data_IF_124063840782
#
_entry.id   IF_124063840782
#
_cell.length_a   1.000
_cell.length_b   1.000
_cell.length_c   1.000
_cell.angle_alpha   90.00
_cell.angle_beta   90.00
_cell.angle_gamma   90.00
#
_symmetry.space_group_name_H-M   'P 1'
#
loop_
_entity.id
_entity.type
_entity.pdbx_description
1 polymer ?
#
# COMPACT_ATOMS: atom_id res chain seq x y z
N UNK A 1 12.97 -25.56 -6.88
CA UNK A 1 11.84 -25.45 -7.09
C UNK A 1 11.47 -24.00 -7.16
N UNK A 2 11.83 -23.51 -6.16
CA UNK A 2 11.86 -21.86 -5.51
C UNK A 2 11.72 -20.45 -7.22
N UNK A 3 13.03 -20.82 -7.59
CA UNK A 3 13.26 -19.82 -8.32
C UNK A 3 12.35 -19.76 -9.92
N UNK A 4 11.97 -20.87 -9.92
CA UNK A 4 10.57 -20.91 -11.28
C UNK A 4 9.11 -20.28 -10.27
N UNK A 5 8.73 -20.74 -9.37
CA UNK A 5 7.68 -19.83 -8.78
C UNK A 5 7.52 -18.68 -8.57
N UNK A 6 8.97 -18.23 -7.87
CA UNK A 6 9.33 -16.65 -8.14
C UNK A 6 9.41 -16.03 -9.04
N UNK A 7 9.75 -16.73 -10.17
CA UNK A 7 9.63 -15.69 -11.69
C UNK A 7 8.09 -15.83 -12.10
N UNK A 8 7.90 -17.05 -12.06
CA UNK A 8 5.85 -17.02 -12.29
C UNK A 8 4.91 -15.83 -11.39
N UNK A 9 5.50 -15.33 -9.85
CA UNK A 9 4.48 -14.38 -9.04
C UNK A 9 5.18 -13.34 -9.91
N UNK A 10 6.69 -13.12 -9.88
CA UNK A 10 6.70 -11.75 -10.76
C UNK A 10 5.84 -11.43 -11.81
N UNK A 11 5.68 -12.38 -12.72
CA UNK A 11 5.00 -12.01 -14.46
C UNK A 11 3.96 -12.11 -13.91
N UNK A 12 2.91 -12.70 -13.05
CA UNK A 12 1.65 -12.69 -12.71
C UNK A 12 1.32 -11.59 -11.98
N UNK A 13 2.09 -11.02 -10.80
CA UNK A 13 2.25 -9.38 -10.75
C UNK A 13 1.75 -8.55 -11.73
N UNK A 14 2.85 -8.79 -12.66
CA UNK A 14 3.29 -7.64 -13.58
C UNK A 14 1.51 -7.63 -14.70
N UNK A 15 1.18 -9.06 -15.10
CA UNK A 15 0.02 -8.80 -15.65
C UNK A 15 -1.05 -8.74 -14.98
N UNK A 16 -1.10 -8.35 -13.53
CA UNK A 16 -2.37 -7.91 -12.77
C UNK A 16 -2.36 -6.70 -12.35
N UNK A 17 -1.09 -6.37 -12.38
CA UNK A 17 -1.34 -4.56 -12.28
C UNK A 17 -1.29 -3.99 -13.52
N UNK A 18 -1.71 -4.76 -14.40
CA UNK A 18 -1.90 -4.33 -16.07
C UNK A 18 -3.43 -4.28 -16.36
N UNK A 19 -4.09 -5.64 -15.76
CA UNK A 19 -5.41 -6.68 -16.39
C UNK A 19 -6.38 -6.01 -15.07
N UNK A 20 -6.03 -5.97 -14.04
CA UNK A 20 -6.85 -6.09 -12.59
C UNK A 20 -7.20 -7.47 -12.11
N UNK A 21 -7.78 -7.26 -10.91
CA UNK A 21 -7.67 -8.39 -10.27
C UNK A 21 -9.15 -9.00 -10.30
N UNK A 22 -10.14 -8.40 -10.57
CA UNK A 22 -11.43 -8.70 -10.58
C UNK A 22 -11.54 -9.79 -11.77
N UNK A 23 -12.24 -10.56 -11.82
CA UNK A 23 -12.91 -11.62 -12.75
C UNK A 23 -11.41 -12.72 -13.56
N UNK A 24 -10.08 -12.73 -12.43
CA UNK A 24 -9.20 -12.85 -12.52
C UNK A 24 -9.57 -14.44 -12.39
N UNK A 25 -8.84 -15.05 -14.27
CA UNK A 25 -8.96 -16.50 -14.13
C UNK A 25 -7.74 -17.07 -14.63
N UNK A 26 -7.46 -18.53 -14.49
CA UNK A 26 -5.70 -19.09 -14.36
C UNK A 26 -6.04 -19.49 -16.12
N UNK A 27 -6.49 -19.48 -16.75
CA UNK A 27 -6.90 -19.54 -18.49
C UNK A 27 -5.99 -18.42 -19.33
N UNK A 28 -6.86 -17.54 -19.09
CA UNK A 28 -6.11 -16.28 -19.45
C UNK A 28 -4.66 -15.89 -18.58
N UNK A 29 -4.45 -15.82 -18.22
CA UNK A 29 -3.00 -15.71 -17.12
C UNK A 29 -1.84 -16.68 -17.38
N UNK A 30 -2.36 -17.92 -17.73
CA UNK A 30 -1.30 -18.86 -18.01
C UNK A 30 -1.11 -18.79 -19.50
N UNK A 31 -1.71 -18.33 -20.66
CA UNK A 31 -1.80 -18.11 -21.10
C UNK A 31 -0.49 -16.86 -21.93
N UNK A 32 -0.94 -15.80 -21.02
CA UNK A 32 -0.03 -14.52 -21.10
C UNK A 32 1.57 -14.94 -20.40
N UNK A 33 1.29 -15.75 -19.50
CA UNK A 33 2.39 -16.30 -18.74
C UNK A 33 3.30 -17.68 -20.23
N UNK A 34 2.86 -17.95 -20.81
CA UNK A 34 3.66 -18.54 -22.02
C UNK A 34 3.35 -20.06 -21.26
N UNK A 35 2.52 -20.61 -20.38
CA UNK A 35 2.44 -21.85 -19.14
C UNK A 35 1.01 -21.98 -19.51
N UNK A 36 0.58 -23.27 -19.21
CA UNK A 36 -0.53 -24.17 -18.74
C UNK A 36 -1.49 -24.26 -17.41
N UNK A 37 -2.62 -23.99 -17.33
CA UNK A 37 -3.10 -23.28 -16.25
C UNK A 37 -3.11 -24.46 -15.16
N UNK A 38 -2.70 -25.89 -15.58
CA UNK A 38 -1.65 -27.29 -14.67
C UNK A 38 -0.91 -26.66 -14.08
N UNK A 39 -0.18 -26.25 -15.27
CA UNK A 39 1.46 -25.38 -14.61
C UNK A 39 1.68 -24.66 -13.34
N UNK A 40 0.66 -23.39 -13.45
CA UNK A 40 0.46 -22.53 -12.35
C UNK A 40 0.04 -23.00 -10.96
N UNK A 41 -0.86 -24.44 -11.16
CA UNK A 41 -1.48 -25.10 -9.97
C UNK A 41 -0.48 -25.71 -9.53
N UNK A 42 0.84 -26.64 -10.71
CA UNK A 42 1.30 -26.83 -9.65
C UNK A 42 2.65 -26.63 -8.99
N UNK A 43 2.49 -25.17 -9.21
CA UNK A 43 3.45 -24.53 -8.55
C UNK A 43 3.11 -23.46 -7.51
N UNK A 44 1.55 -22.99 -7.58
CA UNK A 44 0.97 -22.61 -6.59
C UNK A 44 -0.37 -23.37 -5.54
N UNK A 45 -0.29 -24.67 -5.89
CA UNK A 45 -1.26 -25.49 -5.21
C UNK A 45 -2.69 -25.30 -5.55
N UNK A 46 -3.28 -24.11 -5.48
CA UNK A 46 -4.25 -23.29 -6.06
C UNK A 46 -4.50 -22.41 -6.19
N UNK A 47 -5.53 -21.27 -7.23
CA UNK A 47 -5.48 -20.07 -7.75
C UNK A 47 -5.95 -19.06 -6.32
N UNK A 48 -6.10 -19.42 -5.43
CA UNK A 48 -6.32 -18.66 -3.98
C UNK A 48 -4.73 -18.50 -3.42
N UNK A 49 -4.11 -19.43 -3.77
CA UNK A 49 -2.65 -19.27 -3.11
C UNK A 49 -1.51 -18.28 -4.22
N UNK A 50 -1.79 -18.45 -5.75
CA UNK A 50 -1.56 -17.95 -6.81
C UNK A 50 -1.81 -16.23 -6.31
N UNK A 51 -3.20 -16.01 -6.06
CA UNK A 51 -3.76 -14.46 -5.54
C UNK A 51 -3.09 -13.93 -4.24
N UNK A 52 -2.96 -14.71 -3.23
CA UNK A 52 -1.63 -14.54 -2.43
C UNK A 52 -0.87 -13.92 -2.91
N UNK A 53 -0.28 -14.81 -3.61
CA UNK A 53 1.67 -14.54 -3.61
C UNK A 53 1.55 -13.18 -4.79
N UNK A 54 0.94 -13.04 -5.76
CA UNK A 54 0.78 -11.54 -6.15
C UNK A 54 0.33 -10.61 -5.31
N UNK A 55 -0.09 -10.64 -4.63
CA UNK A 55 -1.22 -9.24 -3.48
C UNK A 55 -0.04 -8.72 -2.34
N UNK A 56 0.81 -10.18 -1.89
CA UNK A 56 2.47 -9.63 -1.45
C UNK A 56 3.36 -9.20 -2.37
N UNK A 57 3.19 -9.74 -3.47
CA UNK A 57 4.57 -9.22 -4.27
C UNK A 57 4.45 -7.62 -4.89
N UNK A 58 2.53 -7.17 -5.05
CA UNK A 58 2.07 -6.27 -5.35
C UNK A 58 2.96 -5.15 -4.25
N UNK A 59 2.02 -5.37 -2.63
CA UNK A 59 2.36 -4.63 -1.60
C UNK A 59 3.93 -4.62 -1.14
N UNK A 60 4.72 -5.22 -1.84
CA UNK A 60 6.23 -5.45 -1.01
C UNK A 60 6.57 -4.75 -2.11
N UNK A 61 6.12 -4.32 -3.64
CA UNK A 61 6.82 -3.58 -4.55
C UNK A 61 6.10 -1.88 -4.34
N UNK A 62 5.28 -1.65 -3.91
CA UNK A 62 4.78 -0.56 -3.78
C UNK A 62 5.70 0.16 -2.68
N UNK A 63 5.72 -0.78 -1.50
CA UNK A 63 6.41 -0.46 -0.08
C UNK A 63 7.56 -0.18 -0.56
N UNK A 64 8.51 -1.06 -1.48
CA UNK A 64 9.58 -0.96 -1.92
C UNK A 64 9.99 0.64 -1.97
N UNK A 65 9.51 0.70 -3.27
CA UNK A 65 9.20 2.35 -4.02
C UNK A 65 9.23 3.70 -2.71
N UNK A 66 8.34 2.97 -1.68
CA UNK A 66 8.32 4.40 -1.24
C UNK A 66 9.26 4.32 0.15
N UNK A 67 9.76 3.03 0.52
CA UNK A 67 10.99 3.03 0.96
C UNK A 67 12.42 3.57 0.53
N UNK A 68 12.70 3.33 -1.33
CA UNK A 68 13.53 4.32 -1.99
C UNK A 68 13.66 5.80 -1.99
N UNK A 69 12.43 6.00 -1.90
CA UNK A 69 12.80 7.69 -1.40
C UNK A 69 13.45 8.12 -0.57
N UNK A 70 14.66 9.41 -0.58
CA UNK A 70 15.23 10.28 0.04
C UNK A 70 14.49 10.30 0.70
N UNK A 71 14.81 10.51 2.26
CA UNK A 71 13.98 11.34 3.48
C UNK A 71 13.75 12.89 3.21
N UNK A 72 12.69 13.25 2.97
CA UNK A 72 12.10 14.98 2.98
C UNK A 72 12.24 15.83 3.89
N UNK A 73 12.99 17.12 3.37
CA UNK A 73 13.36 18.00 4.13
C UNK A 73 12.88 18.33 5.43
N UNK A 74 11.14 18.46 5.50
CA UNK A 74 10.62 18.25 6.69
C UNK A 74 9.40 17.53 6.30
N UNK A 75 8.46 17.32 7.67
CA UNK A 75 7.36 16.45 7.60
C UNK A 75 6.36 17.37 6.72
N UNK A 76 6.14 18.65 6.53
CA UNK A 76 5.53 19.18 5.40
C UNK A 76 6.01 18.55 4.26
N UNK A 77 7.15 18.69 3.67
CA UNK A 77 7.55 18.16 2.39
C UNK A 77 7.06 16.51 2.24
N UNK A 78 7.21 15.64 3.49
CA UNK A 78 7.25 14.55 3.07
C UNK A 78 5.74 14.36 2.85
N UNK A 79 4.63 15.01 2.96
CA UNK A 79 3.54 14.59 2.51
C UNK A 79 3.33 15.13 1.13
N UNK A 80 3.91 15.74 -0.04
CA UNK A 80 3.81 16.49 -1.17
C UNK A 80 4.71 15.32 -1.40
N UNK A 81 5.94 14.55 -1.69
CA UNK A 81 6.76 13.58 -2.28
C UNK A 81 6.17 12.07 -1.89
N UNK A 82 5.69 12.32 -1.02
CA UNK A 82 4.51 10.79 -0.64
C UNK A 82 3.25 10.67 -1.84
N UNK A 83 2.48 11.85 -1.91
CA UNK A 83 1.86 12.27 -2.92
C UNK A 83 2.41 12.03 -4.14
N UNK A 84 3.55 12.60 -4.61
CA UNK A 84 4.19 12.63 -5.79
C UNK A 84 4.15 11.12 -5.95
N UNK A 85 4.53 10.44 -5.44
CA UNK A 85 4.97 8.89 -5.64
C UNK A 85 3.58 7.79 -5.97
N UNK A 86 2.41 8.61 -5.38
CA UNK A 86 1.06 7.65 -5.29
C UNK A 86 0.39 8.40 -6.31
N UNK A 87 1.09 9.10 -7.37
CA UNK A 87 0.34 9.50 -8.69
C UNK A 87 1.40 8.73 -9.63
N UNK A 88 2.31 8.42 -9.44
CA UNK A 88 3.52 7.26 -10.81
C UNK A 88 2.08 6.48 -10.88
N UNK A 89 2.58 5.80 -11.93
CA UNK A 89 1.89 4.88 -12.95
C UNK A 89 1.69 3.71 -12.15
N UNK A 90 2.69 3.46 -12.06
CA UNK A 90 3.04 1.94 -10.57
C UNK A 90 2.48 1.80 -10.00
N UNK A 91 2.40 3.18 -8.59
CA UNK A 91 1.82 3.28 -7.40
C UNK A 91 0.00 3.16 -8.14
N UNK A 92 -0.18 3.97 -8.99
CA UNK A 92 -1.96 3.70 -9.06
C UNK A 92 -2.05 2.29 -9.77
N UNK A 93 -1.12 1.73 -10.12
CA UNK A 93 -1.61 0.28 -10.53
C UNK A 93 -1.97 -1.08 -9.49
N UNK A 94 -0.82 -0.17 -8.65
CA UNK A 94 -0.82 -1.29 -6.78
C UNK A 94 -1.71 -0.87 -6.38
N UNK A 95 -2.57 0.60 -6.22
CA UNK A 95 -3.49 1.29 -5.47
C UNK A 95 -4.52 0.39 -6.30
N UNK A 96 -4.77 0.36 -7.86
CA UNK A 96 -6.26 -0.47 -8.12
C UNK A 96 -6.21 -2.20 -7.67
N UNK A 97 -5.07 -2.74 -7.57
CA UNK A 97 -5.14 -3.76 -7.03
C UNK A 97 -5.66 -4.16 -5.62
N UNK A 98 -4.96 -2.98 -5.08
CA UNK A 98 -5.28 -3.27 -3.57
C UNK A 98 -6.71 -2.55 -3.33
N UNK A 99 -7.21 -1.54 -3.91
CA UNK A 99 -8.73 -1.21 -3.96
C UNK A 99 -10.05 -2.38 -4.36
N UNK A 100 -9.45 -3.18 -5.39
CA UNK A 100 -10.24 -4.79 -6.04
C UNK A 100 -10.03 -5.51 -4.70
N UNK A 101 -8.85 -5.59 -3.94
CA UNK A 101 -8.80 -6.80 -3.38
C UNK A 101 -9.79 -6.29 -1.57
N UNK A 102 -9.63 -5.01 -1.01
CA UNK A 102 -10.37 -4.70 0.04
C UNK A 102 -11.66 -4.81 -0.54
N UNK A 103 -12.22 -4.43 -1.73
CA UNK A 103 -13.89 -4.22 -2.07
C UNK A 103 -14.02 -6.22 -1.98
N UNK A 104 -13.57 -7.13 -2.27
CA UNK A 104 -13.43 -8.71 -2.16
C UNK A 104 -13.57 -9.25 -0.87
N UNK A 105 -12.65 -8.39 0.07
CA UNK A 105 -12.38 -8.79 1.71
C UNK A 105 -13.79 -8.21 1.69
N UNK A 106 -13.89 -6.89 1.77
CA UNK A 106 -15.34 -6.20 2.67
C UNK A 106 -16.48 -7.25 2.56
N UNK A 107 -16.51 -7.70 1.24
CA UNK A 107 -17.70 -8.71 1.03
C UNK A 107 -17.66 -10.09 1.38
N UNK A 108 -16.56 -10.37 2.19
CA UNK A 108 -16.55 -11.55 2.98
C UNK A 108 -15.44 -12.72 1.77
N UNK A 109 -15.17 -12.26 1.12
CA UNK A 109 -14.18 -13.39 -0.01
C UNK A 109 -13.18 -13.67 0.39
N UNK A 110 -12.73 -14.90 0.29
CA UNK A 110 -11.57 -15.59 0.60
C UNK A 110 -10.72 -15.46 -0.44
N UNK A 111 -9.26 -15.28 -0.55
CA UNK A 111 -8.67 -14.76 0.62
C UNK A 111 -8.21 -13.49 0.96
N UNK A 112 -9.11 -12.63 0.50
CA UNK A 112 -8.54 -11.14 0.69
C UNK A 112 -8.59 -10.48 1.96
N UNK A 113 -9.68 -10.73 2.74
CA UNK A 113 -9.48 -9.86 4.26
C UNK A 113 -7.91 -10.02 4.75
N UNK A 114 -7.65 -10.95 5.28
CA UNK A 114 -6.54 -11.04 5.45
C UNK A 114 -5.08 -10.88 4.89
N UNK A 115 -5.53 -11.03 3.45
CA UNK A 115 -4.27 -10.41 2.54
C UNK A 115 -4.36 -9.07 2.69
N UNK A 116 -5.33 -8.31 2.62
CA UNK A 116 -5.62 -6.81 2.91
C UNK A 116 -4.88 -6.36 3.85
N UNK A 117 -5.21 -6.66 5.14
CA UNK A 117 -4.82 -6.40 6.14
C UNK A 117 -3.03 -6.82 6.53
N UNK A 118 -2.08 -7.88 5.66
CA UNK A 118 -1.21 -7.87 6.04
C UNK A 118 -0.42 -6.75 4.72
N UNK A 119 -0.78 -6.52 3.60
CA UNK A 119 -0.74 -5.56 2.59
C UNK A 119 -0.19 -4.02 3.22
N UNK A 120 -1.57 -3.61 3.89
CA UNK A 120 -2.11 -2.75 4.96
C UNK A 120 -0.45 -2.08 5.94
N UNK A 121 -0.20 -3.34 6.42
CA UNK A 121 0.58 -3.45 7.51
C UNK A 121 2.53 -2.87 6.78
N UNK A 122 2.45 -3.68 5.40
CA UNK A 122 3.69 -3.46 4.90
C UNK A 122 3.72 -2.13 4.40
N UNK A 123 2.46 -1.70 3.95
CA UNK A 123 2.68 -0.12 3.51
C UNK A 123 2.43 0.63 4.15
N UNK A 124 2.07 0.52 5.43
CA UNK A 124 1.75 1.69 6.27
C UNK A 124 3.20 1.89 7.05
N UNK A 125 4.08 0.74 7.23
CA UNK A 125 5.23 0.83 8.05
C UNK A 125 6.54 1.60 7.13
N UNK A 126 5.90 1.24 5.43
CA UNK A 126 7.27 2.02 5.04
C UNK A 126 6.34 3.82 4.58
N UNK A 127 4.91 4.14 5.22
CA UNK A 127 4.78 5.69 5.21
C UNK A 127 5.11 5.70 6.74
N UNK A 128 5.31 5.36 7.95
CA UNK A 128 5.79 5.74 8.74
C UNK A 128 7.01 6.14 8.94
N UNK A 129 8.26 4.90 8.73
CA UNK A 129 9.47 4.88 8.28
C UNK A 129 9.97 6.34 7.42
N UNK A 130 9.05 5.99 6.09
CA UNK A 130 10.03 7.86 5.78
C UNK A 130 9.37 8.92 6.45
N UNK A 131 8.15 8.96 7.02
CA UNK A 131 7.47 10.27 7.78
C UNK A 131 8.83 10.37 9.21
N UNK A 132 9.16 9.38 9.63
CA UNK A 132 10.21 9.71 10.50
C UNK A 132 11.31 10.43 10.26
N UNK A 133 11.78 9.48 8.85
CA UNK A 133 12.97 10.17 8.25
C UNK A 133 13.08 11.47 8.17
N UNK A 134 11.80 12.26 7.72
CA UNK A 134 11.73 13.03 7.33
C UNK A 134 11.52 14.30 7.96
N UNK A 135 11.82 13.98 10.01
CA UNK A 135 11.58 14.72 10.70
C UNK A 135 9.94 14.45 11.43
N UNK A 136 9.11 13.80 11.23
CA UNK A 136 7.99 13.38 12.44
C UNK A 136 8.97 12.32 13.74
N UNK A 137 8.27 13.22 14.95
CA UNK A 137 8.86 12.26 16.05
C UNK A 137 8.48 10.91 16.47
N UNK A 138 9.17 9.66 16.39
CA UNK A 138 8.48 8.32 16.32
C UNK A 138 7.18 8.39 17.43
N UNK A 139 7.00 9.02 18.46
CA UNK A 139 6.23 8.77 19.48
C UNK A 139 4.63 9.10 18.51
N UNK A 140 4.93 10.41 17.60
CA UNK A 140 3.71 10.71 16.87
C UNK A 140 3.77 9.89 15.17
N UNK A 141 4.29 9.21 14.96
CA UNK A 141 4.73 8.70 13.47
C UNK A 141 3.53 7.69 13.27
N UNK A 142 3.01 6.90 14.05
CA UNK A 142 1.91 5.73 14.11
C UNK A 142 0.63 6.91 13.70
N UNK A 143 -0.13 7.77 14.79
CA UNK A 143 -1.38 8.57 14.24
C UNK A 143 -1.28 8.91 12.83
N UNK A 144 0.01 10.12 12.93
CA UNK A 144 0.06 10.63 11.45
C UNK A 144 0.14 10.06 10.47
N UNK A 145 0.77 8.98 10.56
CA UNK A 145 0.82 7.87 9.46
C UNK A 145 -0.68 7.45 8.66
N UNK A 146 -1.42 7.11 9.89
CA UNK A 146 -2.91 6.57 9.80
C UNK A 146 -3.64 8.24 9.17
N UNK A 147 -3.48 9.02 9.58
CA UNK A 147 -4.31 10.26 9.14
C UNK A 147 -3.76 10.59 7.86
N UNK A 148 -2.26 10.59 7.24
CA UNK A 148 -2.05 10.73 6.39
C UNK A 148 -2.82 9.44 4.97
N UNK A 149 -2.11 8.42 5.64
CA UNK A 149 -2.96 7.22 4.53
C UNK A 149 -4.39 7.66 4.23
N UNK A 150 -5.41 7.42 5.03
CA UNK A 150 -7.05 7.95 5.26
C UNK A 150 -7.02 9.22 4.39
N UNK A 151 -6.57 10.22 4.24
CA UNK A 151 -6.66 11.14 3.69
C UNK A 151 -6.51 11.01 2.06
N UNK A 152 -5.09 10.50 1.78
CA UNK A 152 -4.50 9.96 0.54
C UNK A 152 -5.37 9.04 -0.47
N UNK A 153 -6.44 8.27 0.20
CA UNK A 153 -6.71 6.83 0.07
C UNK A 153 -8.54 7.89 -0.60
N UNK A 154 -8.57 8.54 0.27
CA UNK A 154 -9.72 9.70 -0.59
C UNK A 154 -9.35 10.13 -1.38
N UNK A 155 -7.95 10.66 -2.13
CA UNK A 155 -7.65 11.90 -2.59
C UNK A 155 -7.59 10.76 -3.93
N UNK A 156 -6.55 9.52 -3.81
CA UNK A 156 -6.45 8.60 -4.72
C UNK A 156 -8.20 8.62 -5.59
N UNK A 157 -8.82 8.30 -4.98
CA UNK A 157 -10.38 7.62 -4.73
C UNK A 157 -11.03 8.87 -6.26
N UNK A 158 -10.89 9.83 -5.19
CA UNK A 158 -11.24 11.42 -6.33
C UNK A 158 -10.56 11.66 -7.56
N UNK A 159 -9.27 10.67 -7.64
CA UNK A 159 -8.30 11.23 -8.93
C UNK A 159 -8.85 11.32 -10.21
N UNK A 160 -9.52 10.60 -10.77
CA UNK A 160 -10.30 9.66 -11.85
C UNK A 160 -11.41 11.16 -12.45
N UNK A 161 -11.89 11.65 -11.21
CA UNK A 161 -12.96 12.64 -11.58
C UNK A 161 -12.27 14.16 -11.28
N UNK A 162 -10.94 14.30 -10.75
CA UNK A 162 -10.54 15.88 -10.73
C UNK A 162 -9.53 15.77 -11.58
N UNK A 163 -9.19 17.57 -12.12
CA UNK A 163 -8.49 17.62 -13.43
C UNK A 163 -7.13 18.33 -13.07
N UNK A 164 -7.30 17.84 -11.47
CA UNK A 164 -5.77 19.15 -10.72
C UNK A 164 -5.56 18.23 -9.16
N UNK A 165 -4.66 18.71 -8.79
CA UNK A 165 -3.99 18.33 -7.48
C UNK A 165 -5.18 18.20 -6.45
N UNK A 166 -5.42 17.42 -5.28
CA UNK A 166 -6.31 17.47 -4.05
C UNK A 166 -6.48 18.94 -3.64
N UNK A 167 -6.69 19.48 -3.50
CA UNK A 167 -7.37 20.96 -3.35
C UNK A 167 -6.64 20.96 -1.63
N UNK A 168 -6.97 19.82 -0.74
CA UNK A 168 -6.93 20.03 0.67
C UNK A 168 -5.11 19.31 0.79
N UNK A 169 -4.84 18.68 -0.54
CA UNK A 169 -3.19 18.36 0.21
C UNK A 169 -2.47 19.29 1.00
N UNK A 170 -2.45 20.74 0.69
CA UNK A 170 -1.86 21.77 1.46
C UNK A 170 -1.88 21.80 2.95
N UNK A 171 -3.23 21.69 3.17
CA UNK A 171 -3.56 21.48 4.29
C UNK A 171 -3.66 20.56 5.27
N UNK A 172 -3.15 19.20 4.40
CA UNK A 172 -2.66 18.44 4.97
C UNK A 172 -1.93 18.36 5.50
N UNK A 173 -0.68 18.70 4.40
CA UNK A 173 0.90 19.39 4.55
C UNK A 173 1.05 19.96 5.90
N UNK A 174 0.43 20.86 6.13
CA UNK A 174 0.33 21.64 7.09
C UNK A 174 0.00 21.09 8.35
N UNK A 175 -1.68 20.60 8.23
CA UNK A 175 -1.21 19.68 9.71
C UNK A 175 -0.33 18.95 10.02
N UNK A 176 0.18 18.05 9.16
CA UNK A 176 1.43 17.15 9.72
C UNK A 176 2.41 17.53 10.24
N UNK A 177 2.69 18.62 9.95
CA UNK A 177 3.86 19.83 9.92
C UNK A 177 3.40 20.72 11.69
N UNK A 178 2.28 20.94 11.71
CA UNK A 178 1.50 21.12 13.17
C UNK A 178 1.28 20.46 14.14
N UNK A 179 1.29 19.31 13.86
CA UNK A 179 1.31 17.49 14.86
C UNK A 179 2.65 17.29 14.82
N UNK A 180 3.40 17.54 14.03
CA UNK A 180 5.08 17.12 14.27
C UNK A 180 5.74 17.95 14.80
N UNK A 181 5.44 19.27 15.27
CA UNK A 181 5.87 20.48 16.11
C UNK A 181 5.11 20.48 17.60
N UNK A 182 4.08 20.02 17.74
CA UNK A 182 3.37 19.90 18.87
C UNK A 182 3.56 18.72 20.23
N UNK A 183 3.80 19.54 21.29
CA UNK A 183 4.55 18.93 22.43
C UNK A 183 3.58 17.86 22.38
N UNK A 184 3.86 16.49 23.42
CA UNK A 184 3.09 15.12 23.52
C UNK A 184 2.68 15.37 24.91
N UNK A 185 0.90 15.11 24.81
CA UNK A 185 0.06 15.45 25.67
C UNK A 185 0.68 14.25 27.35
N UNK A 186 0.78 16.03 28.07
CA UNK A 186 1.31 14.99 29.15
C UNK A 186 0.62 14.24 30.18
N UNK A 187 -0.52 13.10 29.67
CA UNK A 187 -1.37 12.37 30.25
C UNK A 187 -1.58 11.21 29.84
N UNK A 188 -0.18 10.54 28.80
CA UNK A 188 0.08 9.70 28.83
C UNK A 188 0.83 9.33 30.47
N UNK A 189 1.45 9.67 31.15
CA UNK A 189 2.16 9.55 32.38
C UNK A 189 1.27 9.25 33.45
N UNK A 190 0.06 9.40 33.54
CA UNK A 190 -0.70 9.01 34.64
C UNK A 190 -1.34 7.72 34.35
N UNK A 191 -1.13 6.99 34.07
CA UNK A 191 -1.58 4.95 33.79
C UNK A 191 -0.78 4.03 34.30
N UNK A 192 0.35 4.48 34.52
CA UNK A 192 1.11 3.75 35.28
C UNK A 192 1.80 3.79 36.85
N UNK A 193 0.80 4.62 37.36
CA UNK A 193 0.89 4.71 38.86
C UNK A 193 -0.32 4.83 39.54
N UNK A 194 -1.10 3.68 39.56
CA UNK A 194 -1.79 3.05 40.88
C UNK A 194 -1.67 1.42 40.89
N UNK A 195 -2.06 0.90 41.94
CA UNK A 195 -1.17 -0.17 42.54
C UNK A 195 -2.12 -1.37 42.99
#
# INVERSE_FOLDING_TARGET
MGARREELVERATDWVLGNGLLGLSLRPLAAALGTSDRMLIYHFGSKEQLIVDVLRCSAERSAAELRSLAPSLSPHQAVFDQWRLRTTESQSQCERVYVEASTLGLFGQQPYAAEVAAMNAVWMEAVRLHLVASGVPEARSREIAELVEATFMGFELDRPFLSAQPPALAALAQAVSSLAAAEPRSDDANTSAMP
#
